data_IF_808587213804
#
_entry.id   IF_808587213804
#
_cell.length_a   1.000
_cell.length_b   1.000
_cell.length_c   1.000
_cell.angle_alpha   90.00
_cell.angle_beta   90.00
_cell.angle_gamma   90.00
#
_symmetry.space_group_name_H-M   'P 1'
#
loop_
_entity.id
_entity.type
_entity.pdbx_description
1 polymer ?
#
# COMPACT_ATOMS: atom_id res chain seq x y z
N UNK A 1 6.89 8.15 -17.96
CA UNK A 1 6.74 9.48 -18.22
C UNK A 1 7.01 10.92 -17.28
N UNK A 2 7.77 11.25 -16.64
CA UNK A 2 8.13 11.69 -15.71
C UNK A 2 7.49 13.15 -15.80
N UNK A 3 6.54 13.95 -15.12
CA UNK A 3 6.33 15.26 -15.26
C UNK A 3 6.62 15.84 -14.34
N UNK A 4 7.68 17.08 -14.12
CA UNK A 4 8.33 17.74 -13.22
C UNK A 4 7.47 18.07 -12.10
N UNK A 5 6.52 19.12 -13.22
CA UNK A 5 5.19 19.93 -13.15
C UNK A 5 4.56 19.25 -11.51
N UNK A 6 4.15 18.31 -11.40
CA UNK A 6 3.46 17.84 -9.80
C UNK A 6 4.41 17.90 -9.03
N UNK A 7 6.01 18.52 -8.62
CA UNK A 7 6.75 18.74 -7.33
C UNK A 7 6.37 20.04 -7.30
N UNK A 8 5.83 20.88 -8.09
CA UNK A 8 5.92 22.63 -8.15
C UNK A 8 5.06 23.45 -6.70
N UNK A 9 3.68 21.87 -6.49
CA UNK A 9 3.05 22.38 -5.43
C UNK A 9 3.04 21.85 -3.99
N UNK A 10 3.12 22.72 -3.02
CA UNK A 10 3.50 21.95 -1.85
C UNK A 10 2.49 20.32 -0.95
N UNK A 11 1.32 20.91 -1.97
CA UNK A 11 0.26 19.78 -1.62
C UNK A 11 1.29 18.37 -2.12
N UNK A 12 1.72 18.29 -3.12
CA UNK A 12 2.41 17.39 -3.81
C UNK A 12 4.08 16.79 -3.10
N UNK A 13 4.57 17.31 -1.90
CA UNK A 13 5.59 16.82 -1.30
C UNK A 13 5.21 16.10 0.01
N UNK A 14 4.68 14.57 -0.18
CA UNK A 14 4.45 13.90 0.66
C UNK A 14 5.97 13.57 1.59
N UNK A 15 6.03 13.10 2.38
CA UNK A 15 7.07 12.78 3.56
C UNK A 15 6.67 11.06 3.55
N UNK A 16 8.11 10.37 2.99
CA UNK A 16 8.23 9.22 3.64
C UNK A 16 8.21 8.89 4.48
N UNK A 17 7.30 8.09 5.81
CA UNK A 17 7.92 8.01 6.98
C UNK A 17 8.35 6.55 7.49
N UNK A 18 9.84 6.73 7.96
CA UNK A 18 10.12 5.31 8.39
C UNK A 18 9.73 5.24 9.78
N UNK A 19 9.78 4.04 10.16
CA UNK A 19 9.86 3.46 11.47
C UNK A 19 11.24 3.66 12.36
N UNK A 20 11.49 3.58 13.62
CA UNK A 20 12.63 3.82 14.74
C UNK A 20 13.80 3.48 14.37
N UNK A 21 13.52 2.16 13.28
CA UNK A 21 14.64 1.48 12.78
C UNK A 21 15.02 1.91 11.21
N UNK A 22 14.47 2.94 11.08
CA UNK A 22 14.91 3.24 9.57
C UNK A 22 14.56 2.58 8.69
N UNK A 23 12.95 1.36 8.25
CA UNK A 23 12.46 0.79 7.64
C UNK A 23 11.28 1.21 7.43
N UNK A 24 10.52 1.86 6.09
CA UNK A 24 9.32 1.82 6.36
C UNK A 24 8.62 1.51 6.56
N UNK A 25 7.83 2.26 7.68
CA UNK A 25 6.38 2.04 8.29
C UNK A 25 5.42 1.01 7.94
N UNK A 26 5.22 1.46 6.45
CA UNK A 26 4.92 0.10 5.40
C UNK A 26 4.83 0.20 4.03
N UNK A 27 5.39 -0.90 3.49
CA UNK A 27 5.46 -0.86 2.40
C UNK A 27 4.46 -0.43 1.12
N UNK A 28 3.27 -1.15 1.32
CA UNK A 28 2.10 -1.52 0.71
C UNK A 28 0.61 -0.90 1.92
N UNK A 29 -0.34 -0.23 1.09
CA UNK A 29 0.20 1.60 0.51
C UNK A 29 1.54 1.62 0.78
N UNK A 30 2.08 2.55 0.27
CA UNK A 30 3.45 3.08 0.83
C UNK A 30 2.97 4.30 2.28
N UNK A 31 3.94 4.17 3.22
CA UNK A 31 3.37 5.38 4.09
C UNK A 31 3.97 6.67 4.00
N UNK A 32 2.93 7.30 3.95
CA UNK A 32 3.37 9.07 3.08
C UNK A 32 2.46 9.68 3.84
N UNK A 33 2.89 10.60 4.81
CA UNK A 33 2.15 11.92 5.16
C UNK A 33 2.60 13.12 4.28
N UNK A 34 1.15 13.86 4.40
CA UNK A 34 1.15 15.14 3.87
C UNK A 34 2.15 15.75 4.72
N UNK A 35 2.88 16.94 3.53
CA UNK A 35 4.10 17.43 4.19
C UNK A 35 3.40 18.45 5.79
N UNK A 36 2.18 19.36 5.34
CA UNK A 36 2.06 19.53 6.46
C UNK A 36 1.90 19.00 7.82
N UNK A 37 1.78 17.75 8.10
CA UNK A 37 1.60 16.58 8.73
C UNK A 37 2.81 16.25 9.48
N UNK A 38 3.95 16.17 8.06
CA UNK A 38 5.27 15.92 8.56
C UNK A 38 5.89 17.04 9.49
N UNK A 39 5.62 18.33 8.94
CA UNK A 39 6.24 19.31 9.72
C UNK A 39 5.53 19.33 11.32
N UNK A 40 4.25 18.99 11.26
CA UNK A 40 3.83 19.09 12.15
C UNK A 40 4.11 18.22 13.76
N UNK A 41 4.84 17.16 13.03
CA UNK A 41 5.16 16.02 14.06
C UNK A 41 6.83 16.63 13.97
N UNK A 42 7.36 17.22 13.01
CA UNK A 42 8.61 17.57 13.03
C UNK A 42 8.79 18.64 14.61
N UNK A 43 8.32 19.23 15.00
CA UNK A 43 7.72 20.70 15.85
C UNK A 43 7.00 19.82 16.82
N UNK A 44 6.69 18.88 16.76
CA UNK A 44 6.13 18.00 18.12
C UNK A 44 7.15 17.20 18.95
N UNK A 45 8.80 17.13 18.24
CA UNK A 45 9.27 16.48 18.47
C UNK A 45 9.14 14.89 18.44
N UNK A 46 8.28 14.86 17.68
CA UNK A 46 8.02 12.90 17.55
C UNK A 46 8.69 12.33 16.60
N UNK A 47 9.19 13.23 15.14
CA UNK A 47 10.59 12.11 14.27
C UNK A 47 11.47 13.73 14.09
N UNK A 48 12.38 12.91 13.25
CA UNK A 48 13.53 13.04 13.20
C UNK A 48 13.45 13.41 11.57
N UNK A 49 14.27 14.35 10.87
CA UNK A 49 14.21 14.95 9.41
C UNK A 49 15.08 14.43 8.86
N UNK A 50 15.05 12.69 7.87
CA UNK A 50 16.47 11.89 7.27
C UNK A 50 16.53 12.84 5.69
N UNK A 51 15.60 13.53 4.91
CA UNK A 51 16.13 14.12 3.75
C UNK A 51 15.19 14.86 3.98
N UNK A 52 14.91 16.05 3.14
CA UNK A 52 14.26 17.09 2.39
C UNK A 52 14.15 17.46 1.53
N UNK A 53 13.16 18.14 0.61
CA UNK A 53 13.38 18.61 -0.60
C UNK A 53 14.09 19.75 -0.87
N UNK A 54 14.28 20.25 -2.18
CA UNK A 54 14.96 21.84 -2.05
C UNK A 54 13.41 22.69 -2.38
N UNK A 55 12.50 22.72 -1.43
CA UNK A 55 11.36 23.54 -1.27
C UNK A 55 11.34 23.76 -0.03
N UNK A 56 10.80 24.69 0.43
CA UNK A 56 10.96 25.57 1.55
C UNK A 56 9.29 26.03 1.28
N UNK A 57 9.01 25.69 2.79
CA UNK A 57 7.96 26.75 3.67
C UNK A 57 8.07 27.83 4.56
N UNK A 58 7.92 28.89 4.93
CA UNK A 58 7.93 30.19 5.67
C UNK A 58 6.21 29.92 6.81
N UNK A 59 6.48 30.35 7.41
CA UNK A 59 5.51 31.25 8.43
C UNK A 59 6.30 32.48 8.58
N UNK A 60 5.51 33.29 9.43
CA UNK A 60 5.60 34.97 9.66
C UNK A 60 7.28 35.05 10.49
N UNK A 61 7.59 33.62 11.38
CA UNK A 61 8.81 33.56 12.20
C UNK A 61 9.60 32.47 12.01
N UNK A 62 9.64 31.52 10.44
CA UNK A 62 10.41 30.42 10.85
C UNK A 62 10.45 30.13 9.02
N UNK A 63 11.49 29.64 8.53
CA UNK A 63 11.62 28.99 7.16
C UNK A 63 12.03 27.59 7.81
N UNK A 64 11.63 26.54 6.24
CA UNK A 64 12.14 25.16 6.72
C UNK A 64 11.93 24.46 5.46
N UNK A 65 12.89 23.86 5.13
CA UNK A 65 13.01 22.47 4.10
C UNK A 65 11.95 21.87 4.22
N UNK A 66 11.07 21.92 3.48
CA UNK A 66 9.58 20.44 3.17
C UNK A 66 10.56 19.25 3.28
N UNK A 67 10.53 18.05 4.75
CA UNK A 67 11.07 16.92 4.74
C UNK A 67 10.23 15.84 3.38
N UNK A 68 11.08 15.17 2.86
CA UNK A 68 11.01 14.30 2.31
C UNK A 68 11.06 12.29 2.75
N UNK A 69 11.79 12.41 3.82
CA UNK A 69 11.81 11.50 4.07
C UNK A 69 11.83 12.00 5.74
N UNK A 70 11.33 11.63 6.69
CA UNK A 70 11.26 11.58 8.16
C UNK A 70 11.47 10.06 9.25
N UNK A 71 11.72 9.79 10.13
CA UNK A 71 11.88 8.93 10.96
C UNK A 71 11.42 8.87 12.35
N UNK A 72 10.34 8.15 12.55
CA UNK A 72 9.60 7.71 13.77
C UNK A 72 10.82 8.11 14.81
N UNK A 73 10.59 8.67 16.10
CA UNK A 73 11.78 8.96 17.75
C UNK A 73 11.12 7.50 17.98
N UNK A 74 9.68 7.07 18.07
CA UNK A 74 9.24 5.66 18.86
C UNK A 74 9.52 4.75 17.81
N UNK A 75 9.59 3.48 18.22
CA UNK A 75 9.01 1.83 17.67
C UNK A 75 7.92 2.03 17.45
N UNK A 76 7.38 1.56 16.08
CA UNK A 76 5.98 0.95 16.19
C UNK A 76 6.21 0.10 15.55
N UNK A 77 5.49 -1.54 16.14
CA UNK A 77 5.69 -2.53 16.32
C UNK A 77 5.00 -2.88 14.78
N UNK A 78 5.09 -3.51 13.85
CA UNK A 78 3.74 -3.68 13.00
C UNK A 78 3.00 -4.91 13.22
N UNK A 79 1.83 -4.61 12.93
CA UNK A 79 0.88 -5.54 12.93
C UNK A 79 1.55 -6.84 11.64
N UNK A 80 1.27 -8.36 12.52
CA UNK A 80 1.15 -9.32 12.23
C UNK A 80 0.37 -9.72 11.46
N UNK A 81 -0.98 -9.14 11.21
CA UNK A 81 -2.20 -9.35 10.79
C UNK A 81 -2.52 -8.26 9.97
N UNK A 82 -2.17 -7.95 8.80
CA UNK A 82 -3.36 -6.94 7.74
C UNK A 82 -4.56 -6.29 8.14
N UNK A 83 -4.46 -4.80 7.72
CA UNK A 83 -6.23 -4.80 7.68
C UNK A 83 -6.96 -5.55 6.84
N UNK A 84 -8.42 -6.22 6.69
CA UNK A 84 -9.16 -6.59 5.51
C UNK A 84 -9.51 -6.09 4.73
N UNK A 85 -9.01 -4.93 4.14
CA UNK A 85 -9.38 -3.38 3.09
C UNK A 85 -9.83 -4.49 1.54
N UNK A 86 -10.12 -3.69 0.94
CA UNK A 86 -10.19 -3.92 -0.51
C UNK A 86 -8.86 -4.05 -1.29
N UNK A 87 -8.26 -3.07 -0.74
CA UNK A 87 -6.56 -2.69 -1.15
C UNK A 87 -5.94 -4.03 -0.89
N UNK A 88 -5.46 -4.19 0.38
CA UNK A 88 -5.34 -5.61 0.99
C UNK A 88 -5.35 -6.80 0.12
N UNK A 89 -6.86 -6.92 -0.16
CA UNK A 89 -7.39 -8.32 -0.83
C UNK A 89 -6.86 -7.90 -2.02
N UNK A 90 -6.72 -7.25 -2.88
CA UNK A 90 -6.52 -7.14 -4.37
C UNK A 90 -4.72 -7.95 -4.58
N UNK A 91 -3.98 -7.12 -3.26
CA UNK A 91 -2.72 -7.09 -3.10
C UNK A 91 -2.31 -8.51 -2.80
N UNK A 92 -3.02 -9.12 -1.76
CA UNK A 92 -2.81 -10.70 -1.71
C UNK A 92 -2.75 -11.09 -3.21
N UNK A 93 -3.88 -10.89 -3.83
CA UNK A 93 -4.60 -11.80 -4.88
C UNK A 93 -3.69 -11.40 -6.26
N UNK A 94 -2.72 -10.25 -5.89
CA UNK A 94 -1.37 -10.19 -6.81
C UNK A 94 -2.42 -9.16 -8.30
N UNK A 95 -3.25 -8.94 -7.52
CA UNK A 95 -4.47 -8.04 -8.74
C UNK A 95 -4.41 -8.10 -9.86
N UNK A 96 -5.33 -9.45 -9.23
CA UNK A 96 -5.70 -10.60 -10.67
C UNK A 96 -6.96 -11.46 -10.20
N UNK A 97 -7.80 -11.36 -11.44
CA UNK A 97 -9.16 -11.98 -11.25
C UNK A 97 -8.84 -13.58 -10.82
N UNK A 98 -9.15 -14.59 -9.62
CA UNK A 98 -8.79 -15.61 -9.24
C UNK A 98 -9.27 -16.49 -9.57
N UNK A 99 -10.37 -16.16 -10.99
CA UNK A 99 -11.11 -17.23 -11.24
C UNK A 99 -10.46 -17.23 -13.17
N UNK A 100 -10.12 -16.05 -13.99
CA UNK A 100 -9.65 -16.37 -15.15
C UNK A 100 -8.26 -15.48 -15.32
N UNK A 101 -7.39 -14.18 -14.06
CA UNK A 101 -6.56 -14.10 -14.06
C UNK A 101 -6.39 -12.88 -14.44
N UNK A 102 -7.41 -12.16 -15.35
CA UNK A 102 -8.03 -10.79 -15.70
C UNK A 102 -7.26 -9.85 -14.70
N UNK A 103 -6.21 -8.87 -14.95
CA UNK A 103 -6.17 -7.66 -14.00
C UNK A 103 -7.01 -5.99 -14.04
N UNK A 104 -8.08 -6.85 -15.05
CA UNK A 104 -8.97 -5.75 -15.41
C UNK A 104 -10.32 -5.65 -14.52
N UNK A 105 -11.08 -4.18 -14.61
CA UNK A 105 -12.43 -4.25 -13.53
C UNK A 105 -12.59 -5.70 -12.24
N UNK A 106 -11.36 -5.29 -11.40
CA UNK A 106 -11.60 -5.82 -10.28
C UNK A 106 -12.45 -5.42 -9.47
N UNK A 107 -13.38 -6.23 -9.02
CA UNK A 107 -14.07 -5.93 -7.76
C UNK A 107 -13.73 -7.36 -6.98
N UNK A 108 -14.22 -7.11 -6.04
CA UNK A 108 -14.69 -8.52 -4.91
C UNK A 108 -15.73 -9.49 -4.93
N UNK A 109 -15.43 -10.35 -4.60
CA UNK A 109 -16.55 -11.95 -4.43
C UNK A 109 -16.29 -12.75 -3.40
N UNK A 110 -17.64 -12.95 -2.97
CA UNK A 110 -18.16 -13.76 -1.79
C UNK A 110 -17.99 -14.89 -2.53
N UNK A 111 -16.82 -16.12 -2.26
CA UNK A 111 -16.32 -17.11 -3.09
C UNK A 111 -17.81 -18.33 -2.13
N UNK A 112 -18.43 -18.12 -0.81
CA UNK A 112 -19.38 -18.69 -0.64
C UNK A 112 -20.31 -17.43 -0.36
N UNK A 113 -21.65 -17.34 -0.79
CA UNK A 113 -22.42 -16.16 -1.16
C UNK A 113 -23.24 -16.02 0.32
N UNK A 114 -23.12 -14.29 0.21
CA UNK A 114 -23.66 -14.48 1.47
C UNK A 114 -25.24 -14.66 1.69
N UNK A 115 -26.18 -14.72 0.80
CA UNK A 115 -27.29 -15.45 0.90
C UNK A 115 -27.77 -16.54 1.18
N UNK A 116 -25.95 -17.62 1.17
CA UNK A 116 -25.77 -19.26 1.54
C UNK A 116 -25.17 -18.81 2.73
N UNK A 117 -24.84 -17.45 3.53
CA UNK A 117 -24.15 -17.72 5.12
C UNK A 117 -22.65 -17.30 5.09
N UNK A 118 -22.44 -17.07 3.78
CA UNK A 118 -21.03 -16.88 3.65
C UNK A 118 -20.54 -15.25 4.16
N UNK A 119 -19.39 -15.37 5.15
CA UNK A 119 -19.27 -14.38 5.97
C UNK A 119 -18.34 -13.15 4.98
N UNK A 120 -17.92 -11.69 4.70
CA UNK A 120 -16.78 -10.76 4.19
C UNK A 120 -15.56 -10.89 5.18
N UNK A 121 -14.87 -12.50 5.24
CA UNK A 121 -13.60 -12.56 5.64
C UNK A 121 -12.18 -12.73 4.49
N UNK A 122 -11.40 -12.74 4.91
CA UNK A 122 -10.39 -13.52 4.23
C UNK A 122 -10.09 -14.79 3.50
N UNK A 123 -10.76 -15.75 4.69
CA UNK A 123 -11.01 -16.89 3.91
C UNK A 123 -12.20 -17.25 2.79
N UNK A 124 -13.13 -16.32 2.76
CA UNK A 124 -14.51 -15.88 1.96
C UNK A 124 -14.45 -14.85 0.98
N UNK A 125 -13.12 -14.14 0.79
CA UNK A 125 -13.64 -13.60 -0.45
C UNK A 125 -12.37 -13.21 -1.28
N UNK A 126 -12.76 -13.38 -2.35
CA UNK A 126 -11.56 -13.24 -3.52
C UNK A 126 -11.44 -12.14 -4.69
N UNK A 127 -10.55 -11.56 -5.07
CA UNK A 127 -10.96 -10.99 -6.52
C UNK A 127 -11.22 -11.28 -7.19
N UNK A 128 -12.21 -10.79 -7.95
CA UNK A 128 -13.09 -11.25 -9.18
C UNK A 128 -13.03 -10.25 -10.24
N UNK A 129 -12.77 -10.21 -11.58
CA UNK A 129 -13.16 -9.30 -12.71
C UNK A 129 -14.53 -9.07 -12.50
N UNK A 130 -15.15 -8.02 -12.94
CA UNK A 130 -17.05 -7.79 -13.18
C UNK A 130 -17.29 -9.16 -14.18
N UNK A 131 -16.91 -9.15 -14.76
CA UNK A 131 -17.31 -10.60 -16.12
C UNK A 131 -17.45 -11.66 -15.36
N UNK A 132 -16.61 -12.23 -14.62
CA UNK A 132 -16.55 -13.27 -13.75
C UNK A 132 -17.11 -12.91 -12.63
N UNK A 133 -17.49 -12.49 -11.64
CA UNK A 133 -18.49 -12.02 -10.95
C UNK A 133 -19.85 -12.13 -11.00
N UNK A 134 -20.04 -11.47 -12.28
CA UNK A 134 -21.62 -11.47 -12.34
C UNK A 134 -21.60 -12.95 -13.25
N UNK A 135 -20.99 -13.71 -14.13
CA UNK A 135 -20.96 -15.07 -14.51
C UNK A 135 -21.40 -15.81 -12.86
N UNK A 136 -20.56 -15.50 -12.38
CA UNK A 136 -20.89 -16.35 -11.12
C UNK A 136 -22.43 -15.78 -10.28
N UNK A 137 -22.97 -14.94 -10.35
CA UNK A 137 -24.04 -14.68 -10.20
C UNK A 137 -24.65 -15.23 -8.63
N UNK A 138 -23.87 -15.12 -7.55
CA UNK A 138 -23.87 -14.95 -6.60
C UNK A 138 -24.27 -16.84 -5.91
N UNK A 139 -23.97 -17.42 -7.11
CA UNK A 139 -23.91 -19.25 -6.84
C UNK A 139 -22.03 -19.30 -5.65
N UNK A 140 -22.55 -20.14 -5.27
CA UNK A 140 -20.90 -20.74 -5.53
C UNK A 140 -20.08 -21.24 -6.82
N UNK A 141 -18.49 -21.12 -6.55
CA UNK A 141 -17.95 -21.91 -7.59
C UNK A 141 -18.20 -22.77 -8.02
N UNK A 142 -18.66 -23.88 -7.50
CA UNK A 142 -19.36 -25.69 -8.39
C UNK A 142 -20.32 -24.97 -8.83
N UNK A 143 -21.06 -24.40 -8.18
CA UNK A 143 -22.56 -24.58 -8.96
C UNK A 143 -22.62 -23.77 -10.33
N UNK A 144 -21.45 -22.85 -10.17
CA UNK A 144 -21.52 -22.06 -11.46
C UNK A 144 -20.13 -22.04 -12.23
N UNK A 145 -19.79 -23.91 -12.32
CA UNK A 145 -18.84 -24.84 -12.80
C UNK A 145 -17.66 -23.91 -13.00
N UNK A 146 -17.39 -22.62 -12.22
CA UNK A 146 -15.80 -22.17 -11.56
C UNK A 146 -14.95 -22.44 -10.86
N UNK A 147 -13.35 -22.40 -11.15
CA UNK A 147 -12.82 -22.86 -10.33
C UNK A 147 -11.87 -21.62 -9.47
N UNK A 148 -11.83 -21.39 -8.64
CA UNK A 148 -10.40 -20.82 -8.02
C UNK A 148 -8.75 -21.31 -8.46
N UNK A 149 -8.22 -19.89 -8.82
CA UNK A 149 -6.92 -19.81 -9.23
C UNK A 149 -6.44 -20.96 -7.52
N UNK A 150 -6.16 -19.81 -6.68
CA UNK A 150 -5.79 -20.45 -5.31
C UNK A 150 -6.99 -19.98 -4.88
N UNK A 151 -7.02 -21.11 -3.31
CA UNK A 151 -8.18 -20.59 -2.54
C UNK A 151 -7.47 -19.23 -1.19
N UNK A 152 -8.83 -18.86 -1.29
CA UNK A 152 -8.87 -17.78 -0.34
C UNK A 152 -7.79 -17.98 1.07
N UNK A 153 -7.04 -17.51 1.84
CA UNK A 153 -6.69 -17.65 2.82
C UNK A 153 -6.25 -16.10 3.37
N UNK A 154 -6.35 -15.89 5.12
CA UNK A 154 -5.59 -14.97 5.40
C UNK A 154 -4.22 -14.50 5.70
N UNK A 155 -3.98 -13.64 4.71
CA UNK A 155 -2.36 -13.43 4.40
C UNK A 155 -1.42 -12.50 5.86
N UNK A 156 -0.11 -12.74 5.82
CA UNK A 156 0.42 -12.22 6.90
C UNK A 156 0.65 -10.99 6.41
N UNK A 157 1.42 -9.71 7.19
CA UNK A 157 2.21 -8.42 6.65
C UNK A 157 3.26 -9.19 5.49
N UNK A 158 3.96 -9.95 6.11
CA UNK A 158 5.00 -10.12 5.06
C UNK A 158 4.33 -10.61 3.84
N UNK A 159 3.68 -11.50 3.61
CA UNK A 159 3.29 -11.78 2.70
C UNK A 159 2.78 -10.53 1.62
N UNK A 160 2.07 -9.93 2.01
CA UNK A 160 1.47 -8.93 1.68
C UNK A 160 2.55 -7.53 0.89
N UNK A 161 3.83 -7.33 1.85
CA UNK A 161 4.58 -7.01 1.56
C UNK A 161 5.65 -7.62 0.37
N UNK A 162 5.88 -8.96 0.47
CA UNK A 162 6.34 -9.76 -0.57
C UNK A 162 5.50 -9.21 -2.06
N UNK A 163 4.32 -9.34 -1.89
CA UNK A 163 3.38 -9.42 -3.11
C UNK A 163 3.74 -7.91 -3.65
N UNK A 164 3.44 -7.18 -2.45
CA UNK A 164 3.79 -5.26 -2.94
C UNK A 164 4.65 -4.95 -3.88
N UNK A 165 5.68 -5.82 -3.23
CA UNK A 165 7.39 -5.24 -5.03
C UNK A 165 7.21 -5.48 -5.76
N UNK A 166 6.13 -6.40 -6.38
CA UNK A 166 6.19 -6.47 -7.73
C UNK A 166 5.17 -5.67 -8.22
N UNK A 167 4.77 -4.86 -7.35
CA UNK A 167 3.31 -3.82 -7.84
C UNK A 167 4.31 -2.34 -7.73
N UNK A 168 5.57 -2.06 -7.86
CA UNK A 168 6.14 -0.67 -7.14
C UNK A 168 4.72 0.59 -7.33
N UNK A 169 4.80 1.32 -6.39
CA UNK A 169 3.90 2.94 -6.80
C UNK A 169 4.47 3.60 -7.99
N UNK A 170 3.41 3.61 -8.72
CA UNK A 170 3.67 4.55 -9.99
C UNK A 170 4.67 5.85 -9.72
N UNK A 171 4.95 6.48 -8.60
CA UNK A 171 5.44 7.45 -7.95
C UNK A 171 6.45 7.45 -7.20
N UNK A 172 7.94 7.20 -7.09
CA UNK A 172 8.81 7.36 -6.14
C UNK A 172 9.61 8.50 -6.32
N UNK A 173 10.00 9.36 -5.18
CA UNK A 173 10.74 10.66 -5.63
C UNK A 173 12.44 10.01 -5.07
N UNK A 174 13.06 10.65 -5.43
CA UNK A 174 14.30 10.22 -5.94
C UNK A 174 15.10 9.75 -4.14
N UNK A 175 14.77 10.78 -3.18
CA UNK A 175 15.42 10.81 -1.56
C UNK A 175 14.70 9.54 -0.97
N UNK A 176 13.62 9.10 -1.65
CA UNK A 176 13.20 7.53 -1.00
C UNK A 176 13.53 6.54 -1.40
N UNK A 177 14.60 5.77 -2.72
CA UNK A 177 15.09 5.11 -2.88
C UNK A 177 15.84 4.09 -2.22
N UNK A 178 16.73 4.94 -1.72
CA UNK A 178 17.52 4.00 -0.65
C UNK A 178 17.05 3.41 0.77
N UNK A 179 16.27 4.08 0.79
CA UNK A 179 14.98 3.68 2.09
C UNK A 179 13.62 2.28 1.72
N UNK A 180 13.31 2.49 0.56
CA UNK A 180 12.77 1.43 -0.15
C UNK A 180 13.24 0.21 -0.88
N UNK A 181 14.63 0.00 -1.38
CA UNK A 181 15.36 -0.87 -2.13
C UNK A 181 16.48 -1.21 -1.09
N UNK A 182 16.84 -1.23 0.03
CA UNK A 182 17.94 -1.39 0.82
C UNK A 182 18.41 -2.68 1.38
N UNK A 183 17.40 -3.44 0.97
CA UNK A 183 17.21 -5.09 0.95
C UNK A 183 17.46 -6.15 -0.26
N UNK A 184 17.70 -5.40 -1.49
CA UNK A 184 18.26 -5.82 -2.56
C UNK A 184 19.38 -6.05 -2.63
N UNK A 185 19.47 -7.65 -2.99
CA UNK A 185 21.33 -7.94 -2.97
C UNK A 185 21.50 -7.34 -4.51
N UNK A 186 22.68 -6.75 -4.25
CA UNK A 186 23.95 -6.01 -4.79
C UNK A 186 24.34 -7.33 -5.60
N UNK A 187 23.39 -7.40 -7.65
CA UNK A 187 24.15 -8.65 -7.86
C UNK A 187 25.77 -7.77 -7.95
N UNK A 188 26.74 -8.95 -7.75
CA UNK A 188 27.91 -8.41 -8.23
C UNK A 188 28.19 -8.55 -9.97
#
# INVERSE_FOLDING_TARGET
MYHPDLIRHPENCPALVLNADYTPLSYYPLSLWPWQTAIKAVFLDRVDIVASYEREVHSPSRQMKIPSVIALKQYVRPSEHPAFTRFNLFLRDKFACQYCGSPHDLTFDHVIPRRAGGRTTWENVATACSPCNLKKGGRTPREAHMQLHVTPIRPTSWQLQEHGRAFPPNYLHESWHDWLYWDVELLA
#
